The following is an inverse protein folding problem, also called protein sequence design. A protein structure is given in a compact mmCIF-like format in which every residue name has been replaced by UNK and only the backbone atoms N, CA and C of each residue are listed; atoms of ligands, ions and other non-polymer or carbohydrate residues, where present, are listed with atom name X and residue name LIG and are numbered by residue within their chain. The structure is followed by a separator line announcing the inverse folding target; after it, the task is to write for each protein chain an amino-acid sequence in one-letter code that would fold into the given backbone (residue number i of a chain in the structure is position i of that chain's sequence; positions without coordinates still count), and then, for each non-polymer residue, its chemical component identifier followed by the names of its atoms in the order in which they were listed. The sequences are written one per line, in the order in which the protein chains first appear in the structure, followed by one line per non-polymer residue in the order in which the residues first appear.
data_IF_309348384604
#
_entry.id   IF_309348384604
#
_cell.length_a   1.000
_cell.length_b   1.000
_cell.length_c   1.000
_cell.angle_alpha   90.00
_cell.angle_beta   90.00
_cell.angle_gamma   90.00
#
_symmetry.space_group_name_H-M   'P 1'
#
loop_
_entity.id
_entity.type
_entity.pdbx_description
1 polymer ?
#
# COMPACT_ATOMS: atom_id res chain seq x y z
N UNK A 1 -16.90 -2.57 -17.09
CA UNK A 1 -16.23 -3.32 -15.68
C UNK A 1 -16.48 -2.50 -14.57
N UNK A 2 -16.18 -3.05 -13.54
CA UNK A 2 -16.55 -2.44 -12.08
C UNK A 2 -15.02 -1.63 -11.65
N UNK A 3 -14.31 -0.57 -11.25
CA UNK A 3 -12.89 0.03 -11.26
C UNK A 3 -12.99 0.05 -9.72
N UNK A 4 -12.22 -0.69 -8.56
CA UNK A 4 -11.62 0.17 -7.52
C UNK A 4 -10.73 1.09 -7.76
N UNK A 5 -10.67 2.57 -7.44
CA UNK A 5 -9.85 3.43 -7.35
C UNK A 5 -9.30 3.75 -6.11
N UNK A 6 -7.91 4.31 -5.79
CA UNK A 6 -7.64 4.74 -4.78
C UNK A 6 -6.77 6.02 -4.91
N UNK A 7 -7.22 6.72 -3.97
CA UNK A 7 -6.58 8.34 -4.45
C UNK A 7 -5.36 8.45 -3.49
N UNK A 8 -4.20 8.63 -3.66
CA UNK A 8 -3.62 9.09 -2.93
C UNK A 8 -2.66 10.10 -2.88
N UNK A 9 -2.45 11.14 -1.63
CA UNK A 9 -1.82 12.55 -1.49
C UNK A 9 -0.36 12.07 -2.14
N UNK A 10 -0.07 13.48 -2.56
CA UNK A 10 1.22 13.10 -2.83
C UNK A 10 2.51 12.31 -1.48
N UNK A 11 2.15 12.71 -0.60
CA UNK A 11 2.83 12.45 0.65
C UNK A 11 2.75 10.79 1.52
N UNK A 12 1.36 10.46 0.66
CA UNK A 12 1.19 8.71 0.91
C UNK A 12 1.77 8.41 -0.27
N UNK A 13 2.06 8.53 -1.41
CA UNK A 13 2.82 8.18 -3.02
C UNK A 13 3.83 8.23 -2.78
N UNK A 14 4.47 9.28 -1.66
CA UNK A 14 5.88 9.31 -1.53
C UNK A 14 6.65 8.10 -0.52
N UNK A 15 5.50 7.82 0.66
CA UNK A 15 5.73 6.97 1.62
C UNK A 15 5.74 5.51 0.97
N UNK A 16 4.88 5.70 -0.07
CA UNK A 16 4.65 4.27 -0.44
C UNK A 16 5.98 4.11 -1.66
N UNK A 17 6.22 4.77 -2.64
CA UNK A 17 7.31 4.63 -3.32
C UNK A 17 8.71 4.15 -2.49
N UNK A 18 9.02 5.31 -0.76
CA UNK A 18 10.16 5.13 -0.34
C UNK A 18 10.21 3.37 -0.34
N UNK A 19 8.89 2.99 0.86
CA UNK A 19 9.22 1.65 1.29
C UNK A 19 8.88 0.74 -0.23
N UNK A 20 8.93 0.71 -1.21
CA UNK A 20 8.65 -0.08 -2.01
C UNK A 20 10.24 -0.26 -2.69
N UNK A 21 11.12 0.66 -2.71
CA UNK A 21 12.58 1.05 -3.15
C UNK A 21 13.56 0.34 -1.94
N UNK A 22 13.48 0.23 -1.23
CA UNK A 22 14.05 0.07 0.16
C UNK A 22 13.76 -1.27 0.44
N UNK A 23 12.61 -1.80 0.43
CA UNK A 23 12.56 -3.55 0.45
C UNK A 23 13.02 -4.02 -0.94
N UNK A 24 12.58 -3.63 -2.07
CA UNK A 24 13.34 -3.90 -3.00
C UNK A 24 14.89 -4.48 -2.71
N UNK A 25 15.63 -3.17 -2.38
CA UNK A 25 16.82 -3.34 -2.15
C UNK A 25 17.43 -4.31 -1.14
N UNK A 26 16.67 -4.18 -0.35
CA UNK A 26 17.02 -5.64 0.78
C UNK A 26 16.50 -7.05 0.01
N UNK A 27 15.42 -6.83 -0.65
CA UNK A 27 15.23 -8.31 -1.91
C UNK A 27 16.56 -8.84 -2.44
N UNK A 28 16.95 -7.58 -3.13
CA UNK A 28 18.29 -7.99 -3.70
C UNK A 28 19.27 -8.51 -3.20
N UNK A 29 19.47 -7.89 -1.94
CA UNK A 29 20.64 -8.03 -1.03
C UNK A 29 20.88 -9.51 -0.73
N UNK A 30 19.22 -9.89 -0.37
CA UNK A 30 19.04 -11.05 0.20
C UNK A 30 18.57 -11.99 -0.37
N UNK A 31 18.67 -12.35 -1.64
CA UNK A 31 17.93 -12.82 -3.09
C UNK A 31 16.90 -13.74 -2.55
N UNK A 32 16.31 -13.09 -1.67
CA UNK A 32 14.74 -13.71 -1.23
C UNK A 32 13.79 -12.41 -2.33
N UNK A 33 12.31 -13.14 -2.43
CA UNK A 33 11.19 -12.66 -3.03
C UNK A 33 10.32 -11.91 -2.35
N UNK A 34 10.63 -11.20 -1.45
CA UNK A 34 9.55 -11.16 0.03
C UNK A 34 8.25 -10.84 -1.29
N UNK A 35 6.87 -11.41 -1.40
CA UNK A 35 5.51 -11.00 -1.85
C UNK A 35 5.40 -9.44 -1.51
N UNK A 36 4.47 -8.64 -2.43
CA UNK A 36 4.42 -7.46 -2.18
C UNK A 36 2.55 -7.63 -2.28
N UNK A 37 2.24 -6.68 -0.91
CA UNK A 37 0.55 -7.19 -0.95
C UNK A 37 0.18 -5.69 -0.52
N UNK A 38 -1.32 -5.71 -1.34
CA UNK A 38 -2.24 -4.28 -0.87
C UNK A 38 -3.44 -4.46 -0.33
N UNK A 39 -3.76 -4.33 0.59
CA UNK A 39 -4.61 -4.94 1.20
C UNK A 39 -5.49 -3.98 1.49
N UNK A 40 -6.91 -3.68 0.85
CA UNK A 40 -7.66 -2.39 1.17
C UNK A 40 -8.95 -2.81 2.75
N UNK A 41 -8.80 -2.18 3.20
CA UNK A 41 -9.85 -2.50 4.58
C UNK A 41 -10.88 -1.90 4.77
N UNK A 42 -12.34 -2.59 5.37
CA UNK A 42 -12.87 -1.98 5.45
C UNK A 42 -13.81 -2.07 6.73
N UNK A 43 -13.91 -1.69 8.01
CA UNK A 43 -14.37 -1.77 9.24
C UNK A 43 -15.68 -1.70 9.41
N UNK A 44 -16.63 -0.15 9.08
CA UNK A 44 -17.75 -0.05 8.70
C UNK A 44 -18.03 1.84 8.26
N UNK A 45 -18.74 2.22 7.80
CA UNK A 45 -19.01 3.33 6.86
C UNK A 45 -18.22 4.47 7.65
N UNK A 46 -17.51 4.53 6.52
CA UNK A 46 -16.34 5.87 7.00
C UNK A 46 -14.47 5.65 7.45
N UNK A 47 -14.94 4.22 7.63
CA UNK A 47 -13.52 3.79 8.48
C UNK A 47 -12.50 2.64 7.10
N UNK A 48 -12.20 3.13 6.21
CA UNK A 48 -11.53 2.60 5.50
C UNK A 48 -9.80 3.17 5.32
N UNK A 49 -9.12 2.17 5.31
CA UNK A 49 -7.43 2.13 5.37
C UNK A 49 -6.63 1.43 4.13
N UNK A 50 -5.70 1.73 3.65
CA UNK A 50 -4.98 0.84 3.08
C UNK A 50 -3.59 0.50 3.62
N UNK A 51 -3.73 -1.08 3.85
CA UNK A 51 -1.99 -1.68 4.67
C UNK A 51 -1.25 -2.37 2.80
N UNK A 52 0.07 -2.31 3.34
CA UNK A 52 0.89 -2.57 2.61
C UNK A 52 2.03 -3.50 2.89
N UNK A 53 2.38 -4.19 2.71
CA UNK A 53 3.39 -5.60 3.57
C UNK A 53 4.18 -5.95 1.94
N UNK A 54 5.27 -5.40 2.31
CA UNK A 54 6.84 -5.47 1.76
C UNK A 54 7.83 -5.48 2.73
N UNK A 55 8.26 -7.30 3.18
CA UNK A 55 8.87 -6.95 4.58
C UNK A 55 8.87 -6.16 5.65
N UNK A 56 7.47 -6.30 5.70
CA UNK A 56 6.86 -5.28 7.08
C UNK A 56 5.41 -4.63 6.72
N UNK A 57 4.70 -4.05 7.47
CA UNK A 57 3.66 -3.09 7.13
C UNK A 57 3.86 -2.32 7.26
N UNK A 58 3.60 -1.25 6.21
CA UNK A 58 3.58 -0.08 5.90
C UNK A 58 1.66 0.65 6.31
N UNK A 59 1.47 1.56 7.27
CA UNK A 59 -0.01 2.00 7.14
C UNK A 59 0.34 3.34 6.57
N UNK A 60 -0.63 3.33 5.63
CA UNK A 60 -1.02 5.24 4.47
C UNK A 60 -1.71 5.83 5.64
N UNK A 61 -2.41 5.32 6.58
CA UNK A 61 -3.35 6.26 7.07
C UNK A 61 -4.94 6.03 5.95
N UNK A 62 -5.79 6.98 6.46
CA UNK A 62 -6.43 7.15 5.84
C UNK A 62 -6.71 7.39 4.41
N UNK A 63 -7.51 6.70 3.15
CA UNK A 63 -7.65 6.54 2.01
C UNK A 63 -8.80 7.26 1.36
N UNK A 64 -9.08 7.68 0.50
CA UNK A 64 -9.99 8.15 -0.24
C UNK A 64 -10.22 7.28 -1.03
N UNK A 65 -11.26 6.25 -1.95
CA UNK A 65 -11.36 5.52 -2.50
C UNK A 65 -13.08 6.00 -3.26
N UNK A 66 -13.16 5.26 -4.49
CA UNK A 66 -14.55 4.84 -5.55
C UNK A 66 -14.54 3.67 -5.88
N UNK A 67 -15.51 3.28 -6.27
CA UNK A 67 -15.87 2.17 -7.27
C UNK A 67 -16.96 3.34 -8.41
N UNK A 68 -16.02 2.47 -9.57
CA UNK A 68 -16.33 2.91 -10.99
C UNK A 68 -17.04 1.65 -11.86
#
# INVERSE_FOLDING_TARGET
MKELRIKLTDEQHEKLTAKLQNEAGKNLEHSTLSGFSITLNHAFPGATWLTVDMNGELDLGDVDWEIK
#
